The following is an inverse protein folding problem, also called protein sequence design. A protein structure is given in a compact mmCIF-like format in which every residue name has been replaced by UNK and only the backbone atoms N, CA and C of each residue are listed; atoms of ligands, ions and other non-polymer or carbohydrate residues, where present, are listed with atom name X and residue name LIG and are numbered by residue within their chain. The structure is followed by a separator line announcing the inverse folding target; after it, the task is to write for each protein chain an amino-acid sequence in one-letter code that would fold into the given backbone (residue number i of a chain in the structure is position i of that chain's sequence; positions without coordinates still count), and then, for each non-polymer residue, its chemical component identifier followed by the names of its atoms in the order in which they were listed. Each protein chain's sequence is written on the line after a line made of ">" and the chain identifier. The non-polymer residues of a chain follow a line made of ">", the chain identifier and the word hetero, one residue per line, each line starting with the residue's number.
data_IF_603234878022
#
_entry.id   IF_603234878022
#
_cell.length_a   1.000
_cell.length_b   1.000
_cell.length_c   1.000
_cell.angle_alpha   90.00
_cell.angle_beta   90.00
_cell.angle_gamma   90.00
#
_symmetry.space_group_name_H-M   'P 1'
#
loop_
_entity.id
_entity.type
_entity.pdbx_description
1 polymer ?
#
# COMPACT_ATOMS: atom_id res chain seq x y z
N UNK A 1 1.10 4.56 3.54
CA UNK A 1 1.62 3.67 4.28
C UNK A 1 0.76 3.46 4.61
N UNK A 2 -0.01 1.87 4.63
CA UNK A 2 -1.00 0.78 5.16
C UNK A 2 -1.25 0.72 6.91
N UNK A 3 -1.79 0.95 7.49
CA UNK A 3 -1.54 0.05 9.09
C UNK A 3 -2.47 0.17 9.66
N UNK A 4 -2.73 -1.19 11.11
CA UNK A 4 -3.39 -1.73 11.18
C UNK A 4 -2.94 -1.20 12.73
N UNK A 5 -4.02 -0.59 13.75
CA UNK A 5 -3.75 -0.39 15.59
C UNK A 5 -2.32 0.52 15.72
N UNK A 6 -1.76 0.88 15.06
CA UNK A 6 -0.65 1.64 15.01
C UNK A 6 0.35 0.85 14.54
N UNK A 7 0.23 -0.34 13.60
CA UNK A 7 1.51 -0.96 13.37
C UNK A 7 1.30 -0.85 12.01
N UNK A 8 2.78 -0.86 11.14
CA UNK A 8 2.94 -0.76 9.90
C UNK A 8 2.41 -2.38 9.17
N UNK A 9 1.54 -2.00 8.42
CA UNK A 9 1.52 -3.66 7.85
C UNK A 9 3.03 -4.15 6.61
N UNK A 10 3.00 -5.40 6.62
CA UNK A 10 3.56 -6.32 6.14
C UNK A 10 4.12 -5.98 4.76
N UNK A 11 2.72 -5.68 4.12
CA UNK A 11 2.75 -5.26 2.91
C UNK A 11 3.61 -3.73 2.49
N UNK A 12 3.46 -2.97 3.52
CA UNK A 12 4.03 -1.36 3.52
C UNK A 12 5.57 -1.36 3.80
N UNK A 13 5.97 -2.67 4.79
CA UNK A 13 7.34 -2.57 4.82
C UNK A 13 8.10 -3.22 3.98
N UNK A 14 7.44 -3.87 3.04
CA UNK A 14 8.46 -4.99 1.71
C UNK A 14 8.21 -3.85 0.93
N UNK A 15 7.20 -2.42 0.89
CA UNK A 15 7.48 -1.83 -0.38
C UNK A 15 8.62 -0.73 -0.19
N UNK A 16 8.88 -0.69 1.11
CA UNK A 16 9.71 -0.06 1.32
C UNK A 16 11.10 -0.50 1.15
N UNK A 17 11.43 -1.69 1.06
CA UNK A 17 12.71 -2.90 1.00
C UNK A 17 12.69 -2.13 -0.91
N UNK A 18 11.94 -2.16 -1.43
CA UNK A 18 11.81 -1.93 -3.34
C UNK A 18 12.53 -0.54 -3.94
N UNK A 19 11.95 0.58 -2.32
CA UNK A 19 12.53 2.18 -2.48
C UNK A 19 13.69 2.68 -2.39
N UNK A 20 14.41 1.73 -1.36
CA UNK A 20 15.53 2.09 -0.89
C UNK A 20 16.54 2.30 -1.27
N UNK A 21 17.47 3.24 -1.62
CA UNK A 21 18.52 3.06 -2.50
C UNK A 21 18.14 3.93 -3.76
N UNK A 22 16.72 3.35 -4.21
CA UNK A 22 17.18 3.92 -5.70
C UNK A 22 16.52 5.42 -5.91
N UNK A 23 16.19 5.76 -4.75
CA UNK A 23 15.35 7.46 -4.86
C UNK A 23 15.33 7.79 -3.32
N UNK A 24 14.87 9.33 -3.00
CA UNK A 24 14.47 9.45 -1.50
C UNK A 24 13.18 8.80 -1.41
N UNK A 25 13.02 8.63 -0.14
CA UNK A 25 11.71 8.11 -0.04
C UNK A 25 10.88 8.55 1.03
N UNK A 26 9.81 9.22 0.81
CA UNK A 26 9.02 10.00 1.49
C UNK A 26 7.22 8.81 1.83
N UNK A 27 7.19 8.86 3.18
CA UNK A 27 6.04 7.69 3.60
C UNK A 27 4.49 9.30 4.01
N UNK A 28 3.26 9.05 3.30
CA UNK A 28 2.27 9.64 3.77
C UNK A 28 1.62 8.43 5.00
N UNK A 29 1.36 9.26 6.06
CA UNK A 29 0.44 8.05 7.03
C UNK A 29 -0.72 9.25 7.69
N UNK A 30 -1.87 8.24 7.49
CA UNK A 30 -3.26 9.19 6.99
C UNK A 30 -4.30 8.31 8.39
N UNK A 31 -4.60 9.43 8.80
CA UNK A 31 -5.67 8.79 9.96
C UNK A 31 -5.36 8.72 11.65
N UNK A 32 -6.02 7.98 12.56
CA UNK A 32 -5.79 8.28 13.89
C UNK A 32 -4.51 7.26 13.57
N UNK A 33 -3.53 7.47 14.45
CA UNK A 33 -2.26 6.22 14.59
C UNK A 33 -1.53 6.35 14.21
N UNK A 34 -1.51 7.70 12.90
CA UNK A 34 -0.27 7.73 11.66
C UNK A 34 1.18 8.39 12.53
N UNK A 35 0.49 8.75 13.40
CA UNK A 35 2.35 9.38 14.47
C UNK A 35 2.90 8.19 14.84
N UNK A 36 2.14 7.27 15.33
CA UNK A 36 3.02 5.90 16.03
C UNK A 36 3.71 5.08 14.77
N UNK A 37 3.55 5.41 13.69
CA UNK A 37 4.51 4.79 12.38
C UNK A 37 5.80 5.53 12.38
N UNK A 38 5.89 6.77 13.03
CA UNK A 38 6.90 7.46 12.12
C UNK A 38 8.19 7.01 12.62
N UNK A 39 8.76 6.26 14.02
CA UNK A 39 9.42 5.73 14.23
C UNK A 39 9.81 4.76 13.31
N UNK A 40 9.15 3.53 13.34
CA UNK A 40 8.98 2.51 12.32
C UNK A 40 9.53 2.54 11.14
N UNK A 41 8.87 4.16 10.27
CA UNK A 41 9.15 4.29 8.89
C UNK A 41 10.59 5.08 8.87
N UNK A 42 11.03 5.86 9.85
CA UNK A 42 12.48 6.60 10.40
C UNK A 42 13.26 5.11 10.01
N UNK A 43 13.61 4.62 10.77
CA UNK A 43 14.44 2.66 11.25
C UNK A 43 14.21 2.77 9.88
N UNK A 44 13.32 2.07 9.05
CA UNK A 44 13.76 2.08 8.12
C UNK A 44 13.94 2.67 6.76
N UNK A 45 14.37 3.60 6.98
CA UNK A 45 14.92 4.61 5.86
C UNK A 45 14.18 5.51 5.30
N UNK A 46 12.81 6.13 5.57
CA UNK A 46 12.18 6.51 5.00
C UNK A 46 12.80 8.14 5.47
N UNK A 47 13.16 9.32 5.06
CA UNK A 47 13.53 10.57 4.91
C UNK A 47 12.30 11.41 5.44
N UNK A 48 11.41 11.26 4.99
CA UNK A 48 10.11 12.37 5.37
C UNK A 48 9.20 11.49 5.37
N UNK A 49 7.87 11.31 6.84
CA UNK A 49 6.72 11.46 7.08
C UNK A 49 5.99 12.11 7.13
N UNK A 50 4.45 11.98 6.81
CA UNK A 50 4.08 12.96 5.92
C UNK A 50 2.36 12.83 6.84
N UNK A 51 2.32 13.07 7.67
CA UNK A 51 0.91 13.19 8.48
C UNK A 51 -0.37 13.86 8.11
N UNK A 52 -1.29 13.24 7.78
CA UNK A 52 -2.84 13.25 7.17
C UNK A 52 -3.59 13.40 8.19
N UNK A 53 -3.81 14.11 9.25
CA UNK A 53 -4.91 13.98 10.17
C UNK A 53 -6.31 14.77 9.74
N UNK A 54 -6.95 14.02 9.92
CA UNK A 54 -8.48 14.50 9.69
C UNK A 54 -9.56 13.54 10.63
N UNK A 55 -10.71 14.72 11.07
CA UNK A 55 -11.62 13.89 12.12
C UNK A 55 -12.54 12.57 10.43
N UNK A 56 -12.54 13.11 9.40
CA UNK A 56 -13.23 12.41 8.40
C UNK A 56 -12.82 10.92 7.23
N UNK A 57 -11.40 10.80 8.12
CA UNK A 57 -10.10 10.16 8.10
C UNK A 57 -10.17 9.17 9.13
N UNK A 58 -10.77 8.80 10.15
CA UNK A 58 -10.79 8.03 11.13
C UNK A 58 -11.12 6.60 10.46
N UNK A 59 -12.18 6.55 9.83
CA UNK A 59 -12.49 5.04 9.12
C UNK A 59 -11.82 4.88 7.16
N UNK A 60 -12.02 4.02 6.88
CA UNK A 60 -11.27 3.96 5.45
C UNK A 60 -12.62 3.96 4.78
N UNK A 61 -12.57 5.17 4.02
CA UNK A 61 -13.50 5.33 2.93
C UNK A 61 -12.95 5.50 1.26
N UNK A 62 -12.79 5.01 0.22
CA UNK A 62 -11.76 5.23 -0.91
C UNK A 62 -12.07 6.27 -1.16
N UNK A 63 -13.24 7.09 -1.13
CA UNK A 63 -14.00 8.24 -1.82
C UNK A 63 -12.85 9.29 -0.58
N UNK A 64 -12.67 9.17 0.31
CA UNK A 64 -12.53 10.48 1.22
C UNK A 64 -10.92 10.12 1.53
N UNK A 65 -10.09 8.69 1.31
CA UNK A 65 -8.54 8.71 1.30
C UNK A 65 -7.90 9.34 0.08
N UNK A 66 -8.90 9.00 -1.51
CA UNK A 66 -8.40 9.16 -2.27
C UNK A 66 -8.76 10.84 -2.78
N UNK A 67 -9.09 11.90 -2.42
CA UNK A 67 -9.42 12.88 -1.87
C UNK A 67 -7.98 13.36 -1.63
N UNK A 68 -8.10 13.39 -0.15
CA UNK A 68 -6.82 13.61 0.77
C UNK A 68 -5.41 13.37 0.28
N UNK A 69 -5.09 12.19 -0.46
CA UNK A 69 -4.01 11.92 -1.12
C UNK A 69 -4.10 12.40 -2.07
N UNK A 70 -5.06 12.20 -2.84
CA UNK A 70 -5.18 13.55 -4.35
C UNK A 70 -4.44 14.92 -4.32
N UNK A 71 -5.18 15.52 -3.06
CA UNK A 71 -4.43 17.07 -2.76
C UNK A 71 -3.34 16.84 -2.64
N UNK A 72 -3.06 16.11 -1.42
CA UNK A 72 -1.24 16.02 -0.62
C UNK A 72 -0.41 15.44 -2.12
N UNK A 73 -0.92 14.68 -3.01
CA UNK A 73 0.22 14.22 -4.04
C UNK A 73 0.58 15.11 -5.28
N UNK A 74 -0.49 15.91 -5.15
CA UNK A 74 -0.50 17.59 -5.81
C UNK A 74 0.39 18.63 -5.50
N UNK A 75 0.87 18.85 -4.01
CA UNK A 75 1.26 19.56 -3.59
C UNK A 75 2.93 18.81 -3.03
N UNK A 76 2.56 17.81 -3.53
CA UNK A 76 4.04 16.96 -3.12
C UNK A 76 4.97 17.10 -4.44
N UNK A 77 4.30 16.70 -5.37
CA UNK A 77 4.65 16.85 -6.92
C UNK A 77 5.74 15.65 -7.16
N UNK A 78 5.24 14.34 -6.42
CA UNK A 78 6.49 12.61 -6.50
C UNK A 78 6.26 12.41 -7.53
N UNK A 79 7.80 12.12 -8.13
CA UNK A 79 7.55 11.29 -9.40
C UNK A 79 7.16 10.01 -9.58
N UNK A 80 6.84 9.13 -8.33
CA UNK A 80 6.24 8.08 -8.32
C UNK A 80 5.71 7.84 -7.14
N UNK A 81 4.40 7.61 -7.05
CA UNK A 81 3.81 6.90 -6.02
C UNK A 81 3.31 5.38 -5.73
N UNK A 82 3.84 5.02 -4.83
CA UNK A 82 3.80 3.07 -4.76
C UNK A 82 3.12 2.89 -3.38
N UNK A 83 2.11 1.94 -3.86
CA UNK A 83 1.12 1.43 -2.66
C UNK A 83 1.49 0.22 -2.89
N UNK A 84 1.00 -0.78 -1.89
CA UNK A 84 0.77 -2.23 -1.82
C UNK A 84 -0.58 -2.32 -2.76
N UNK A 85 -0.48 -3.56 -3.50
CA UNK A 85 -1.66 -4.33 -4.36
C UNK A 85 -2.36 -4.94 -3.13
N UNK A 86 -2.55 -4.35 -2.14
CA UNK A 86 -3.99 -4.68 -1.37
C UNK A 86 -5.66 -4.82 -1.26
N UNK A 87 -6.41 -5.35 -0.47
CA UNK A 87 -8.01 -4.27 -1.49
C UNK A 87 -8.01 -2.72 -0.96
N UNK A 88 -7.12 -2.14 -0.33
CA UNK A 88 -7.22 -0.91 -0.05
C UNK A 88 -6.43 -0.70 -1.35
N UNK A 89 -4.65 -0.97 -1.16
CA UNK A 89 -4.15 -0.07 -2.51
C UNK A 89 -5.05 -0.59 -4.23
N UNK A 90 -5.70 -1.64 -4.33
CA UNK A 90 -6.52 -2.05 -5.40
C UNK A 90 -7.53 -0.92 -5.48
N UNK A 91 -8.26 -0.44 -4.79
CA UNK A 91 -9.33 0.47 -4.68
C UNK A 91 -8.94 1.90 -5.03
N UNK A 92 -7.71 2.37 -4.34
CA UNK A 92 -7.06 3.26 -4.28
C UNK A 92 -6.29 4.17 -5.56
N UNK A 93 -5.48 3.29 -5.53
CA UNK A 93 -4.48 3.24 -7.18
C UNK A 93 -4.95 3.95 -8.02
N UNK A 94 -6.17 3.19 -8.48
CA UNK A 94 -6.94 3.66 -9.90
C UNK A 94 -8.04 5.10 -9.69
N UNK A 95 -8.10 5.68 -8.30
CA UNK A 95 -9.01 6.42 -8.23
C UNK A 95 -7.70 7.49 -8.27
N UNK A 96 -6.48 7.71 -7.82
CA UNK A 96 -5.80 8.43 -7.20
C UNK A 96 -5.22 8.71 -8.74
N UNK A 97 -5.19 7.58 -9.50
CA UNK A 97 -4.42 7.36 -11.12
C UNK A 97 -5.27 8.38 -12.11
N UNK A 98 -6.78 8.52 -11.81
CA UNK A 98 -7.55 9.18 -12.39
C UNK A 98 -7.88 10.40 -11.97
N UNK A 99 -7.79 10.93 -10.95
CA UNK A 99 -7.52 12.34 -10.43
C UNK A 99 -6.69 12.61 -10.41
N UNK A 100 -5.47 12.00 -10.73
CA UNK A 100 -4.35 13.08 -11.07
C UNK A 100 -3.69 13.38 -12.67
N UNK A 101 -4.33 12.51 -13.43
CA UNK A 101 -4.20 12.29 -14.65
C UNK A 101 -2.58 11.53 -15.18
N UNK A 102 -2.69 10.69 -13.92
CA UNK A 102 -1.43 9.68 -13.77
C UNK A 102 -1.10 8.18 -14.59
N UNK A 103 0.35 8.14 -15.30
CA UNK A 103 0.31 6.57 -15.54
C UNK A 103 0.01 5.33 -14.42
N UNK A 104 -0.82 4.47 -14.38
CA UNK A 104 -1.02 3.06 -13.83
C UNK A 104 -0.41 1.86 -13.97
N UNK A 105 0.54 1.30 -13.10
CA UNK A 105 0.66 -0.44 -13.52
C UNK A 105 0.40 -0.81 -12.05
N UNK A 106 -0.49 -1.81 -11.95
CA UNK A 106 -0.78 -2.96 -11.02
C UNK A 106 -0.26 -4.33 -10.53
N UNK A 107 -0.35 -4.42 -9.66
CA UNK A 107 -0.05 -5.98 -9.38
C UNK A 107 1.33 -6.26 -9.80
N UNK A 108 2.39 -5.55 -9.28
CA UNK A 108 3.78 -5.32 -10.45
C UNK A 108 4.26 -6.34 -9.01
N UNK A 109 5.30 -7.05 -9.39
CA UNK A 109 6.23 -7.97 -9.05
C UNK A 109 7.93 -7.36 -8.52
N UNK A 110 8.25 -6.48 -9.73
CA UNK A 110 9.03 -5.63 -9.57
C UNK A 110 8.90 -4.33 -9.63
N UNK A 111 9.40 -3.18 -9.76
CA UNK A 111 9.69 -2.15 -9.95
C UNK A 111 11.64 -1.37 -10.28
N UNK A 112 11.99 -0.72 -11.20
CA UNK A 112 13.11 -0.38 -10.92
C UNK A 112 12.98 1.30 -11.36
N UNK A 113 13.67 1.53 -10.52
CA UNK A 113 14.05 3.38 -10.48
C UNK A 113 15.25 3.53 -10.86
N UNK A 114 16.18 3.61 -12.64
CA UNK A 114 17.23 3.89 -12.88
C UNK A 114 17.56 5.15 -13.59
N UNK A 115 18.45 6.27 -13.16
CA UNK A 115 18.31 7.39 -13.91
C UNK A 115 17.35 8.19 -14.14
N UNK A 116 16.42 7.89 -13.33
CA UNK A 116 15.26 8.78 -13.83
C UNK A 116 13.96 8.58 -14.71
N UNK A 117 14.30 6.76 -15.29
CA UNK A 117 13.38 5.31 -16.15
C UNK A 117 12.58 4.61 -14.97
N UNK A 118 11.41 4.93 -14.90
CA UNK A 118 10.46 3.76 -13.90
C UNK A 118 10.16 2.98 -14.87
N UNK A 119 10.67 1.34 -14.95
CA UNK A 119 9.80 0.30 -15.32
C UNK A 119 9.33 -0.82 -14.27
N UNK A 120 8.32 -1.55 -14.53
CA UNK A 120 7.46 -2.34 -13.81
C UNK A 120 7.59 -3.97 -14.46
N UNK A 121 7.83 -4.54 -14.07
CA UNK A 121 6.83 -6.07 -13.98
C UNK A 121 6.11 -6.70 -13.41
N UNK A 122 5.33 -7.21 -14.05
CA UNK A 122 3.90 -7.71 -13.98
C UNK A 122 3.76 -8.90 -14.26
N UNK A 123 2.61 -9.81 -13.33
CA UNK A 123 2.48 -11.09 -13.79
C UNK A 123 1.27 -10.85 -14.80
N UNK A 124 1.26 -11.88 -15.78
CA UNK A 124 0.00 -11.94 -16.76
C UNK A 124 -0.40 -13.58 -17.06
N UNK A 125 -1.28 -13.86 -17.39
CA UNK A 125 -2.17 -14.84 -17.74
C UNK A 125 -1.66 -16.01 -16.93
N UNK A 126 -2.40 -15.48 -15.28
CA UNK A 126 -2.45 -16.23 -13.84
C UNK A 126 -0.81 -16.95 -13.59
N UNK A 127 0.22 -16.10 -14.00
CA UNK A 127 1.29 -16.41 -13.97
C UNK A 127 2.65 -17.28 -14.67
N UNK A 128 1.85 -17.27 -16.14
CA UNK A 128 2.45 -18.13 -17.02
C UNK A 128 3.07 -17.24 -18.43
N UNK A 129 3.06 -15.59 -17.87
CA UNK A 129 4.34 -14.88 -18.75
C UNK A 129 3.98 -13.65 -17.70
N UNK A 130 4.92 -12.63 -17.79
CA UNK A 130 5.81 -11.58 -17.03
C UNK A 130 5.55 -10.50 -18.64
N UNK A 131 4.80 -9.43 -18.30
CA UNK A 131 4.85 -8.14 -18.98
C UNK A 131 6.09 -7.19 -18.06
N UNK A 132 6.51 -6.78 -19.45
CA UNK A 132 7.34 -5.60 -18.39
C UNK A 132 6.97 -4.41 -19.19
N UNK A 133 6.52 -3.04 -18.40
CA UNK A 133 5.94 -1.80 -18.47
C UNK A 133 6.88 -0.65 -18.35
N UNK A 134 6.88 0.03 -19.34
CA UNK A 134 7.72 1.05 -19.75
C UNK A 134 6.81 2.42 -19.49
N UNK A 135 7.19 3.27 -18.79
CA UNK A 135 6.46 4.78 -18.61
C UNK A 135 7.06 5.75 -19.59
N UNK A 136 6.32 6.12 -20.78
CA UNK A 136 6.91 6.59 -22.41
C UNK A 136 6.44 8.36 -21.75
N UNK A 137 6.11 8.85 -20.73
CA UNK A 137 6.10 10.63 -20.62
C UNK A 137 6.73 10.54 -18.78
N UNK A 138 6.72 11.39 -18.50
CA UNK A 138 6.89 12.91 -17.80
C UNK A 138 6.01 12.52 -16.70
N UNK A 139 4.79 11.73 -17.12
CA UNK A 139 3.60 12.18 -15.72
C UNK A 139 3.85 11.58 -14.46
N UNK A 140 2.87 12.04 -13.99
CA UNK A 140 3.34 10.98 -12.44
C UNK A 140 2.92 9.21 -12.62
N UNK A 141 3.36 8.54 -11.90
CA UNK A 141 3.25 6.97 -12.03
C UNK A 141 2.67 6.28 -10.87
N UNK A 142 1.43 5.83 -10.63
CA UNK A 142 0.99 5.14 -9.59
C UNK A 142 1.50 3.74 -10.00
N UNK A 143 2.09 3.29 -8.94
CA UNK A 143 2.25 1.86 -9.15
C UNK A 143 1.80 0.79 -7.90
N UNK A 144 1.09 -0.13 -8.04
CA UNK A 144 0.89 -0.94 -6.91
C UNK A 144 1.48 -2.70 -7.13
N UNK A 145 2.32 -2.80 -5.65
CA UNK A 145 3.01 -3.66 -5.96
C UNK A 145 2.50 -4.92 -4.96
N UNK A 146 2.74 -6.17 -5.22
CA UNK A 146 2.34 -7.19 -5.16
C UNK A 146 2.85 -8.25 -3.65
N UNK A 147 2.24 -7.57 -2.68
CA UNK A 147 3.16 -8.48 -0.96
C UNK A 147 3.10 -9.77 -1.44
N UNK A 148 4.44 -10.03 -0.41
CA UNK A 148 5.43 -11.05 -1.03
C UNK A 148 6.26 -11.09 -1.47
N UNK A 149 6.68 -10.35 -2.49
CA UNK A 149 7.65 -10.16 -3.97
C UNK A 149 8.89 -9.58 -3.53
N UNK A 150 8.83 -8.73 -2.64
CA UNK A 150 9.75 -8.42 -1.53
C UNK A 150 10.26 -7.92 -0.40
N UNK A 151 11.61 -8.43 -0.09
CA UNK A 151 12.03 -8.43 1.52
C UNK A 151 11.70 -6.91 2.22
N UNK A 152 11.33 -6.71 3.30
CA UNK A 152 11.19 -5.72 4.07
C UNK A 152 12.58 -5.38 4.33
N UNK A 153 13.05 -4.28 4.61
CA UNK A 153 14.26 -3.73 4.90
C UNK A 153 14.38 -3.76 6.62
N UNK A 154 15.76 -4.34 6.80
CA UNK A 154 15.93 -4.04 8.61
C UNK A 154 16.18 -3.13 8.75
N UNK A 155 15.31 -2.96 10.34
CA UNK A 155 15.43 -1.67 10.65
C UNK A 155 16.46 -1.39 11.45
N UNK A 156 16.80 -0.11 11.38
CA UNK A 156 17.83 0.47 11.65
C UNK A 156 17.53 1.41 13.09
N UNK A 157 17.80 1.71 14.07
CA UNK A 157 17.38 2.27 15.38
C UNK A 157 18.22 3.79 15.33
N UNK A 158 19.56 3.90 14.29
CA UNK A 158 19.89 5.13 14.17
C UNK A 158 19.42 6.13 13.23
N UNK A 159 18.42 5.71 12.62
CA UNK A 159 17.56 6.36 11.84
C UNK A 159 16.37 7.20 12.23
N UNK A 160 15.94 8.24 11.55
CA UNK A 160 15.03 8.68 11.92
C UNK A 160 14.47 9.27 10.52
N UNK A 161 13.18 9.84 10.62
CA UNK A 161 12.58 10.22 9.66
C UNK A 161 12.34 11.98 9.93
N UNK A 162 12.12 13.18 8.95
CA UNK A 162 12.00 14.00 9.30
C UNK A 162 10.02 14.18 9.39
N UNK A 163 9.12 15.23 10.24
CA UNK A 163 7.58 14.92 10.26
C UNK A 163 7.49 15.97 9.61
N UNK A 164 6.06 16.17 9.38
CA UNK A 164 5.61 17.10 8.28
C UNK A 164 3.55 16.77 8.57
N UNK A 165 3.38 17.73 9.27
CA UNK A 165 1.78 17.56 9.76
C UNK A 165 1.25 18.40 8.19
N UNK A 166 0.02 17.72 7.64
CA UNK A 166 -0.07 18.13 6.16
C UNK A 166 -1.78 18.32 6.48
N UNK A 167 -2.13 19.23 6.05
CA UNK A 167 -3.52 19.77 5.94
C UNK A 167 -4.29 19.49 4.72
N UNK A 168 -5.61 18.97 4.75
CA UNK A 168 -6.06 18.42 3.72
C UNK A 168 -7.54 19.17 3.98
N UNK A 169 -8.46 19.89 2.88
CA UNK A 169 -9.36 20.19 2.47
C UNK A 169 -10.51 18.89 2.43
N UNK A 170 -11.54 18.14 3.23
CA UNK A 170 -12.30 17.25 2.53
C UNK A 170 -13.68 17.68 2.22
N UNK A 171 -13.87 18.07 1.14
CA UNK A 171 -15.43 18.43 0.78
C UNK A 171 -16.20 16.95 1.10
N UNK A 172 -17.88 17.52 1.62
CA UNK A 172 -19.06 16.56 2.07
C UNK A 172 -18.61 15.36 1.68
N UNK A 173 -18.89 14.22 2.29
CA UNK A 173 -18.62 12.97 1.50
C UNK A 173 -20.23 12.34 0.96
N UNK A 174 -20.36 11.72 0.22
CA UNK A 174 -21.30 11.18 -0.35
C UNK A 174 -21.49 9.42 0.35
N UNK A 175 -20.19 9.25 0.72
CA UNK A 175 -20.27 7.53 1.70
C UNK A 175 -19.72 7.90 2.92
N UNK A 176 -21.05 6.79 3.50
CA UNK A 176 -20.32 7.04 5.23
C UNK A 176 -20.10 5.67 5.88
N UNK A 177 -19.70 5.53 6.55
CA UNK A 177 -19.31 3.99 7.40
C UNK A 177 -20.34 4.51 8.19
N UNK A 178 -21.31 2.77 7.88
CA UNK A 178 -22.17 2.65 8.78
C UNK A 178 -21.84 1.72 10.74
N UNK A 179 -21.19 0.65 10.08
CA UNK A 179 -20.50 -0.12 10.83
C UNK A 179 -19.37 -1.01 10.27
N UNK A 180 -18.40 -1.43 10.98
CA UNK A 180 -17.54 -2.55 11.05
C UNK A 180 -17.83 -3.55 11.48
N UNK A 181 -18.32 -4.81 10.66
CA UNK A 181 -18.48 -6.51 11.42
C UNK A 181 -17.36 -6.95 11.44
N UNK A 182 -16.36 -7.40 12.90
CA UNK A 182 -15.27 -8.22 13.21
C UNK A 182 -15.87 -9.60 13.31
N UNK A 183 -15.23 -10.14 12.67
CA UNK A 183 -15.52 -11.90 12.95
C UNK A 183 -14.59 -12.45 14.12
N UNK A 184 -15.52 -12.94 15.09
CA UNK A 184 -14.84 -13.69 16.64
C UNK A 184 -14.16 -14.73 16.05
N UNK A 185 -13.42 -15.03 14.71
CA UNK A 185 -13.16 -15.85 14.02
C UNK A 185 -11.15 -16.13 15.16
N UNK A 186 -11.58 -17.36 15.88
CA UNK A 186 -10.00 -17.63 16.99
C UNK A 186 -9.03 -17.77 15.40
N UNK A 187 -8.57 -18.00 13.96
CA UNK A 187 -7.96 -18.52 13.30
C UNK A 187 -7.80 -17.09 12.71
N UNK A 188 -6.18 -17.33 13.02
CA UNK A 188 -5.30 -16.01 12.06
C UNK A 188 -5.80 -15.70 10.61
N UNK A 189 -5.86 -14.61 10.45
CA UNK A 189 -6.35 -13.69 8.97
C UNK A 189 -5.38 -14.46 7.74
N UNK A 190 -5.73 -15.24 6.79
CA UNK A 190 -5.11 -15.59 5.77
C UNK A 190 -4.19 -14.65 5.16
N UNK A 191 -4.65 -13.59 4.63
CA UNK A 191 -3.38 -12.67 4.89
C UNK A 191 -1.91 -12.55 5.78
N UNK A 192 -2.47 -13.11 7.14
CA UNK A 192 -0.98 -12.75 8.06
C UNK A 192 -0.45 -14.45 8.69
N UNK A 193 -0.92 -15.46 7.60
CA UNK A 193 -0.54 -16.82 7.95
C UNK A 193 0.43 -16.80 7.62
N UNK A 194 1.57 -17.47 7.89
CA UNK A 194 2.91 -18.29 7.82
C UNK A 194 2.55 -19.29 6.66
N UNK A 195 1.71 -20.16 6.74
CA UNK A 195 1.28 -21.71 6.64
C UNK A 195 0.11 -21.45 6.07
N UNK A 196 -0.24 -21.88 5.24
CA UNK A 196 -1.69 -21.75 4.30
C UNK A 196 -1.91 -23.11 3.88
N UNK A 197 -2.90 -24.11 4.56
CA UNK A 197 -3.50 -25.50 4.15
C UNK A 197 -4.61 -25.34 3.16
N UNK A 198 -4.69 -25.52 1.92
CA UNK A 198 -6.38 -24.98 1.21
C UNK A 198 -7.12 -26.90 0.95
N UNK A 199 -8.12 -26.79 0.83
CA UNK A 199 -8.59 -27.86 0.44
C UNK A 199 -9.76 -26.88 -0.71
N UNK A 200 -9.79 -27.37 -2.52
CA UNK A 200 -10.67 -27.18 -3.25
C UNK A 200 -11.82 -27.85 -3.60
N UNK A 201 -12.69 -27.49 -4.40
CA UNK A 201 -14.11 -28.86 -4.93
C UNK A 201 -14.05 -29.76 -5.12
N UNK A 202 -12.59 -30.33 -5.23
CA UNK A 202 -11.94 -32.18 -5.44
C UNK A 202 -12.44 -32.86 -3.96
N UNK A 203 -12.26 -32.34 -2.82
CA UNK A 203 -12.59 -32.66 -1.36
C UNK A 203 -13.95 -33.40 -1.83
N UNK A 204 -14.59 -32.50 -2.40
CA UNK A 204 -15.89 -33.07 -2.72
C UNK A 204 -17.29 -33.27 -1.16
N UNK A 205 -17.28 -33.08 -0.36
CA UNK A 205 -17.67 -32.77 0.63
C UNK A 205 -17.19 -31.71 2.25
N UNK A 206 -17.56 -31.36 2.97
CA UNK A 206 -16.82 -30.38 4.13
C UNK A 206 -16.35 -31.69 4.94
N UNK A 207 -16.63 -33.36 4.84
CA UNK A 207 -16.50 -34.34 5.81
C UNK A 207 -14.94 -34.14 5.51
N UNK A 208 -14.36 -34.56 3.85
CA UNK A 208 -13.35 -34.55 3.96
C UNK A 208 -12.53 -33.67 3.82
N UNK A 209 -12.62 -32.18 4.35
CA UNK A 209 -11.91 -31.35 4.84
C UNK A 209 -10.78 -31.76 6.24
N UNK A 210 -11.15 -33.32 7.05
CA UNK A 210 -10.39 -34.11 8.07
C UNK A 210 -8.56 -34.28 7.24
N UNK A 211 -9.11 -34.37 5.61
CA UNK A 211 -7.64 -34.79 5.08
C UNK A 211 -6.31 -33.45 5.33
N UNK A 212 -6.73 -32.55 5.53
CA UNK A 212 -5.99 -31.16 5.67
C UNK A 212 -6.03 -30.77 7.07
N UNK A 213 -6.92 -31.09 7.78
CA UNK A 213 -6.47 -30.39 9.25
C UNK A 213 -5.81 -31.36 9.76
#
# INVERSE_FOLDING_TARGET
>A
AEHKNGQLSEATREILGLSLGQAEVHAVAVGKGGESLVGSLGERGVAKVHLINSPALTSYTGESLGQALGQFIQQLAPDVVLAAHTPQGRDLAPRLAAALDAALATDCIQVSLDGGQVTARRSVYAGKATAEVEFTDDSLKVITVRPRTVNPPEPDATRSAEVTEVSVELPGQKTALKEIIVSDNVRPDVTEAAIIVTGGRSLGSAENFSIIE
#
